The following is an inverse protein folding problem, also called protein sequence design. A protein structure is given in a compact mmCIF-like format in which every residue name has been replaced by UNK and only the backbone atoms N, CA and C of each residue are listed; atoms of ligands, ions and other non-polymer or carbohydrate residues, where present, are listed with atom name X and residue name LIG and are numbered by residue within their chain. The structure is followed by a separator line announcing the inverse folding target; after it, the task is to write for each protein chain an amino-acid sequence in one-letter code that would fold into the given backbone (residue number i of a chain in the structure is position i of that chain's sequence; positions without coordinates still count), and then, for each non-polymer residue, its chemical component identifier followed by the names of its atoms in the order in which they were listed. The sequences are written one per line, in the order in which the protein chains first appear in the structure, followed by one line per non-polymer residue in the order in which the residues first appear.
data_IF_634661377125
#
_entry.id   IF_634661377125
#
_cell.length_a   1.000
_cell.length_b   1.000
_cell.length_c   1.000
_cell.angle_alpha   90.00
_cell.angle_beta   90.00
_cell.angle_gamma   90.00
#
_symmetry.space_group_name_H-M   'P 1'
#
loop_
_entity.id
_entity.type
_entity.pdbx_description
1 polymer ?
#
# COMPACT_ATOMS: atom_id res chain seq x y z
N UNK A 1 9.03 21.34 -0.29
CA UNK A 1 8.46 20.15 -0.50
C UNK A 1 9.33 19.71 -0.50
N UNK A 2 10.05 18.38 0.11
CA UNK A 2 11.14 17.63 0.52
C UNK A 2 11.21 16.84 -0.28
N UNK A 3 12.33 16.37 -1.29
CA UNK A 3 12.18 15.78 -1.92
C UNK A 3 13.87 14.85 -1.16
N UNK A 4 13.83 13.95 -0.46
CA UNK A 4 14.37 12.86 0.72
C UNK A 4 15.19 11.98 -0.67
N UNK A 5 16.63 12.45 -0.48
CA UNK A 5 18.15 11.75 -1.36
C UNK A 5 17.94 10.06 -0.84
N UNK A 6 16.83 9.28 -1.09
CA UNK A 6 16.89 8.22 -0.71
C UNK A 6 15.83 7.16 -1.59
N UNK A 7 16.58 6.54 -2.74
CA UNK A 7 16.25 6.31 -3.58
C UNK A 7 15.03 5.31 -3.47
N UNK A 8 13.86 5.11 -3.23
CA UNK A 8 12.96 4.04 -2.93
C UNK A 8 12.30 3.28 -3.70
N UNK A 9 12.67 3.36 -5.37
CA UNK A 9 12.69 2.87 -6.10
C UNK A 9 12.99 1.14 -6.22
N UNK A 10 12.97 0.80 -5.23
CA UNK A 10 13.20 -0.95 -4.43
C UNK A 10 11.87 -1.79 -5.19
N UNK A 11 12.19 -2.40 -5.99
CA UNK A 11 11.42 -2.94 -7.28
C UNK A 11 10.91 -4.65 -5.82
N UNK A 12 10.13 -4.65 -5.00
CA UNK A 12 9.55 -6.37 -4.50
C UNK A 12 9.01 -7.07 -5.12
N UNK A 13 10.04 -8.04 -6.04
CA UNK A 13 9.40 -8.90 -6.68
C UNK A 13 9.00 -10.43 -6.17
N UNK A 14 7.84 -10.89 -6.34
CA UNK A 14 7.78 -11.90 -5.76
C UNK A 14 7.66 -12.98 -6.90
N UNK A 15 7.86 -14.35 -6.95
CA UNK A 15 7.61 -15.19 -8.04
C UNK A 15 6.37 -15.84 -7.83
N UNK A 16 5.44 -16.02 -8.19
CA UNK A 16 3.57 -16.80 -8.58
C UNK A 16 3.36 -17.75 -9.40
N UNK A 17 4.95 -17.99 -10.48
CA UNK A 17 4.68 -19.01 -11.48
C UNK A 17 3.55 -20.07 -10.66
N UNK A 18 3.91 -20.72 -9.57
CA UNK A 18 3.79 -22.13 -9.33
C UNK A 18 2.64 -22.36 -8.87
N UNK A 19 1.70 -21.23 -8.15
CA UNK A 19 0.21 -21.02 -7.67
C UNK A 19 -0.48 -21.04 -9.27
N UNK A 20 0.06 -20.02 -9.85
CA UNK A 20 -0.60 -20.26 -10.96
C UNK A 20 -0.60 -21.15 -11.92
N UNK A 21 0.75 -22.15 -11.77
CA UNK A 21 0.63 -23.73 -12.81
C UNK A 21 -0.35 -24.60 -11.85
N UNK A 22 0.18 -24.56 -10.57
CA UNK A 22 -0.09 -25.91 -10.07
C UNK A 22 -1.60 -25.93 -9.39
N UNK A 23 -2.54 -24.56 -9.44
CA UNK A 23 -4.24 -24.10 -8.63
C UNK A 23 -4.39 -23.56 -9.34
N UNK A 24 -4.08 -23.41 -10.80
CA UNK A 24 -4.77 -22.66 -12.09
C UNK A 24 -4.78 -21.26 -11.07
N UNK A 25 -4.19 -20.50 -10.32
CA UNK A 25 -4.79 -19.08 -9.89
C UNK A 25 -4.74 -18.20 -10.54
N UNK A 26 -5.50 -17.23 -10.66
CA UNK A 26 -6.11 -16.03 -11.54
C UNK A 26 -6.45 -15.10 -10.82
N UNK A 27 -6.15 -13.48 -11.00
CA UNK A 27 -7.11 -12.44 -10.40
C UNK A 27 -8.26 -12.83 -10.27
N UNK A 28 -9.26 -12.40 -9.47
CA UNK A 28 -10.82 -12.70 -9.91
C UNK A 28 -11.28 -11.23 -10.54
N UNK A 29 -10.63 -10.37 -10.40
CA UNK A 29 -10.70 -8.83 -10.95
C UNK A 29 -9.49 -8.22 -11.61
N UNK A 30 -9.65 -7.47 -12.63
CA UNK A 30 -8.66 -6.73 -12.73
C UNK A 30 -7.83 -5.53 -11.84
N UNK A 31 -7.15 -5.49 -11.99
CA UNK A 31 -6.31 -4.27 -11.08
C UNK A 31 -6.89 -3.17 -10.66
N UNK A 32 -6.75 -2.06 -11.74
CA UNK A 32 -7.85 -0.90 -12.14
C UNK A 32 -9.28 -1.38 -11.16
N UNK A 33 -10.43 -2.45 -11.51
CA UNK A 33 -11.18 -2.62 -10.81
C UNK A 33 -11.63 -2.61 -9.36
N UNK A 34 -9.94 -3.70 -8.82
CA UNK A 34 -9.81 -3.96 -7.47
C UNK A 34 -9.51 -2.39 -6.89
N UNK A 35 -8.66 -1.74 -7.83
CA UNK A 35 -8.32 -0.36 -6.33
C UNK A 35 -9.27 0.20 -6.24
N UNK A 36 -10.35 0.40 -7.22
CA UNK A 36 -11.90 1.24 -7.40
C UNK A 36 -12.70 0.77 -6.44
N UNK A 37 -12.61 -0.50 -6.34
CA UNK A 37 -13.38 -0.89 -5.32
C UNK A 37 -12.97 -0.82 -4.00
N UNK A 38 -11.67 -0.86 -3.61
CA UNK A 38 -11.20 -0.85 -2.46
C UNK A 38 -11.21 1.12 -1.98
N UNK A 39 -10.98 1.63 -2.79
CA UNK A 39 -11.01 2.85 -2.43
C UNK A 39 -12.33 3.46 -2.15
N UNK A 40 -13.76 2.79 -2.60
CA UNK A 40 -15.28 3.10 -2.50
C UNK A 40 -15.08 2.39 -0.89
N UNK A 41 -14.86 1.46 -0.72
CA UNK A 41 -15.04 0.99 0.74
C UNK A 41 -14.20 1.35 1.23
N UNK A 42 -13.32 1.73 1.57
CA UNK A 42 -12.42 2.70 2.82
C UNK A 42 -12.76 3.65 2.67
N UNK A 43 -13.77 4.52 2.08
CA UNK A 43 -14.69 5.65 2.07
C UNK A 43 -15.51 6.00 2.75
N UNK A 44 -16.19 4.61 2.21
CA UNK A 44 -17.45 4.25 3.19
C UNK A 44 -17.64 3.83 4.68
N UNK A 45 -16.48 3.10 5.08
CA UNK A 45 -16.35 2.06 6.55
C UNK A 45 -14.63 2.90 6.66
N UNK A 46 -14.50 4.51 7.20
CA UNK A 46 -13.34 4.98 7.76
C UNK A 46 -13.51 4.38 9.05
N UNK A 47 -11.92 4.03 9.68
CA UNK A 47 -11.80 3.91 11.05
C UNK A 47 -12.44 4.54 11.86
N UNK A 48 -13.25 3.70 12.62
CA UNK A 48 -14.12 4.76 14.42
C UNK A 48 -12.78 5.55 15.32
N UNK A 49 -11.91 4.89 15.14
CA UNK A 49 -10.87 5.94 15.64
C UNK A 49 -9.48 5.37 15.18
N UNK A 50 -9.04 6.65 14.94
CA UNK A 50 -7.72 7.26 14.52
C UNK A 50 -7.06 7.52 15.72
N UNK A 51 -6.07 6.94 16.39
CA UNK A 51 -5.44 7.91 17.40
C UNK A 51 -3.92 8.42 16.93
N UNK A 52 -4.23 9.79 16.89
CA UNK A 52 -3.08 10.45 15.80
C UNK A 52 -1.98 10.73 17.14
N UNK A 53 -1.51 9.77 18.24
CA UNK A 53 -0.54 9.63 18.91
C UNK A 53 0.25 8.91 18.57
N UNK A 54 0.13 7.57 17.76
CA UNK A 54 0.39 6.81 17.13
C UNK A 54 1.50 7.09 16.01
N UNK A 55 1.36 8.29 15.25
CA UNK A 55 2.00 8.99 14.59
C UNK A 55 2.97 10.38 15.35
N UNK A 56 4.24 9.93 15.49
CA UNK A 56 5.30 11.00 15.48
C UNK A 56 5.46 12.04 14.24
N UNK A 57 4.46 12.48 13.54
CA UNK A 57 4.81 13.61 12.32
C UNK A 57 5.98 14.71 12.58
N UNK A 58 6.21 14.80 14.12
CA UNK A 58 7.79 16.00 13.74
C UNK A 58 8.97 15.06 14.19
N UNK A 59 8.73 13.94 14.76
CA UNK A 59 9.84 13.27 15.03
C UNK A 59 10.21 12.60 13.36
N UNK A 60 9.30 11.96 12.48
CA UNK A 60 9.54 11.82 11.05
C UNK A 60 10.02 12.54 10.37
N UNK A 61 9.75 13.64 10.30
CA UNK A 61 10.16 15.55 9.56
C UNK A 61 11.91 15.54 9.94
N UNK A 62 11.62 15.09 10.88
CA UNK A 62 13.26 15.24 11.98
C UNK A 62 14.10 14.91 11.51
N UNK A 63 13.98 13.43 11.32
CA UNK A 63 15.05 12.34 10.79
C UNK A 63 14.93 12.73 9.01
N UNK A 64 14.44 13.35 8.77
CA UNK A 64 14.30 13.95 7.18
C UNK A 64 15.32 15.12 7.20
N UNK A 65 15.69 15.79 8.27
CA UNK A 65 16.90 16.92 8.04
C UNK A 65 18.39 16.73 8.20
#
# INVERSE_FOLDING_TARGET
HLVPDIDVNQDLLVDTTRIRRELSYREPVDVDEALRRTIAWERAHPPEQVDAKQFDYVAEDAALA
#
